data_IF_329070562394
#
_entry.id   IF_329070562394
#
_cell.length_a   1.000
_cell.length_b   1.000
_cell.length_c   1.000
_cell.angle_alpha   90.00
_cell.angle_beta   90.00
_cell.angle_gamma   90.00
#
_symmetry.space_group_name_H-M   'P 1'
#
loop_
_entity.id
_entity.type
_entity.pdbx_description
1 polymer ?
#
# COMPACT_ATOMS: atom_id res chain seq x y z
N UNK A 1 9.99 -5.57 13.12
CA UNK A 1 9.92 -3.80 12.89
C UNK A 1 10.05 -3.42 12.16
N UNK A 2 9.08 -2.26 11.63
CA UNK A 2 9.62 -1.54 10.44
C UNK A 2 10.42 -1.48 10.13
N UNK A 3 11.26 -0.75 8.85
CA UNK A 3 12.48 -0.37 8.31
C UNK A 3 12.53 0.60 7.25
N UNK A 4 12.74 1.59 7.20
CA UNK A 4 12.49 2.43 6.16
C UNK A 4 13.51 2.22 4.91
N UNK A 5 12.83 2.15 3.92
CA UNK A 5 13.60 1.74 2.61
C UNK A 5 12.85 2.40 1.57
N UNK A 6 13.76 3.27 0.74
CA UNK A 6 13.48 4.20 -0.77
C UNK A 6 13.52 3.07 -2.20
N UNK A 7 12.86 3.12 -2.28
CA UNK A 7 12.47 2.37 -3.98
C UNK A 7 11.89 3.55 -5.17
N UNK A 8 12.24 3.14 -6.39
CA UNK A 8 11.21 3.31 -7.25
C UNK A 8 9.94 2.49 -7.66
N UNK A 9 8.94 3.36 -7.87
CA UNK A 9 7.50 2.30 -8.22
C UNK A 9 7.42 3.25 -9.75
N UNK A 10 7.04 1.77 -10.43
CA UNK A 10 6.41 2.46 -11.65
C UNK A 10 4.88 3.07 -11.64
N UNK A 11 4.77 4.11 -12.61
CA UNK A 11 4.02 4.64 -12.66
C UNK A 11 2.14 3.96 -12.27
N UNK A 12 2.31 2.91 -13.19
CA UNK A 12 0.56 2.08 -13.63
C UNK A 12 0.71 1.45 -12.13
N UNK A 13 2.17 0.89 -11.16
CA UNK A 13 1.53 0.15 -9.99
C UNK A 13 1.58 0.88 -8.91
N UNK A 14 2.01 2.49 -9.25
CA UNK A 14 1.72 3.77 -7.74
C UNK A 14 0.10 3.96 -8.14
N UNK A 15 -0.92 3.82 -9.45
CA UNK A 15 -1.53 4.11 -9.74
C UNK A 15 -2.55 2.82 -9.01
N UNK A 16 -2.34 2.21 -8.86
CA UNK A 16 -3.21 0.38 -8.14
C UNK A 16 -3.08 0.76 -6.96
N UNK A 17 -1.63 1.10 -6.31
CA UNK A 17 -1.59 1.13 -5.37
C UNK A 17 -2.35 2.18 -4.42
N UNK A 18 -3.03 3.40 -5.09
CA UNK A 18 -3.33 4.66 -4.56
C UNK A 18 -4.76 3.98 -4.42
N UNK A 19 -5.39 3.49 -5.50
CA UNK A 19 -6.83 3.07 -6.07
C UNK A 19 -6.79 2.46 -4.64
N UNK A 20 -6.22 1.09 -4.36
CA UNK A 20 -6.27 0.24 -2.85
C UNK A 20 -6.76 1.29 -1.44
N UNK A 21 -5.33 1.95 -1.72
CA UNK A 21 -5.51 2.66 -0.60
C UNK A 21 -6.89 3.71 -0.57
N UNK A 22 -7.19 3.80 -1.39
CA UNK A 22 -9.01 4.78 -1.09
C UNK A 22 -9.50 4.09 -0.76
N UNK A 23 -9.52 2.63 -1.36
CA UNK A 23 -11.00 1.79 -1.27
C UNK A 23 -10.74 1.43 0.34
N UNK A 24 -9.37 1.28 0.85
CA UNK A 24 -9.15 1.04 2.13
C UNK A 24 -9.53 1.68 2.90
N UNK A 25 -9.89 3.58 2.92
CA UNK A 25 -9.96 4.12 3.34
C UNK A 25 -11.21 4.14 3.48
N UNK A 26 -12.39 4.41 2.58
CA UNK A 26 -13.92 4.23 2.26
C UNK A 26 -14.00 3.15 3.46
N UNK A 27 -13.64 2.06 3.08
CA UNK A 27 -14.50 0.44 4.02
C UNK A 27 -14.16 0.78 5.26
N UNK A 28 -13.03 1.25 5.55
CA UNK A 28 -12.80 1.45 7.11
C UNK A 28 -12.87 2.34 8.09
N UNK A 29 -12.89 3.11 6.96
CA UNK A 29 -12.90 4.91 7.71
C UNK A 29 -11.96 5.30 8.82
N UNK A 30 -10.94 4.88 8.36
CA UNK A 30 -9.79 4.84 9.30
C UNK A 30 -8.19 5.34 8.16
N UNK A 31 -7.32 6.32 9.14
CA UNK A 31 -6.49 7.04 7.80
C UNK A 31 -5.64 5.53 7.69
N UNK A 32 -5.35 5.40 6.48
CA UNK A 32 -4.22 4.42 6.07
C UNK A 32 -3.44 4.46 5.06
N UNK A 33 -1.88 4.48 5.66
CA UNK A 33 -0.96 5.03 4.98
C UNK A 33 -0.54 3.98 3.68
N UNK A 34 0.23 5.07 2.86
CA UNK A 34 0.32 4.59 1.85
C UNK A 34 1.21 2.88 1.88
N UNK A 35 2.00 2.94 2.90
CA UNK A 35 3.26 1.90 3.25
C UNK A 35 2.06 1.10 3.93
N UNK A 36 1.37 1.18 4.71
CA UNK A 36 0.39 0.08 4.83
C UNK A 36 0.00 -0.76 3.92
N UNK A 37 -0.45 -0.05 2.80
CA UNK A 37 -0.82 -0.84 1.67
C UNK A 37 -0.04 -1.67 0.74
N UNK A 38 1.75 -0.94 0.74
CA UNK A 38 2.18 -1.87 0.02
C UNK A 38 2.91 -3.12 1.10
N UNK A 39 2.75 -2.67 2.12
CA UNK A 39 3.20 -4.04 2.96
C UNK A 39 2.45 -5.48 2.96
N UNK A 40 0.91 -4.48 2.75
CA UNK A 40 -0.25 -5.61 3.03
C UNK A 40 -0.27 -6.44 2.06
N UNK A 41 0.11 -5.64 0.45
CA UNK A 41 0.01 -6.65 -0.86
C UNK A 41 1.02 -7.42 -0.72
N UNK A 42 2.31 -6.80 -0.03
CA UNK A 42 3.36 -7.81 -0.49
C UNK A 42 3.40 -9.26 1.00
N UNK A 43 2.95 -8.85 2.04
CA UNK A 43 2.39 -9.88 2.77
C UNK A 43 1.63 -11.04 1.52
N UNK A 44 0.87 -11.06 1.04
CA UNK A 44 -0.02 -11.35 0.08
C UNK A 44 0.83 -12.40 -0.67
N UNK A 45 1.91 -11.81 -1.50
CA UNK A 45 2.66 -12.20 -2.42
C UNK A 45 3.88 -13.21 -1.58
N UNK A 46 4.19 -13.18 -0.33
CA UNK A 46 5.35 -13.61 -0.11
C UNK A 46 4.67 -14.72 0.96
N UNK A 47 3.45 -15.10 0.78
CA UNK A 47 3.11 -16.34 1.83
C UNK A 47 4.24 -17.54 2.06
#
# INVERSE_FOLDING_TARGET
MAKRVTIMIDDDIDKKLRLLQSKLIAKTSESVSYSKVINDELKKQLK
#
